data_IF_652766776034
#
_entry.id   IF_652766776034
#
_cell.length_a   1.000
_cell.length_b   1.000
_cell.length_c   1.000
_cell.angle_alpha   90.00
_cell.angle_beta   90.00
_cell.angle_gamma   90.00
#
_symmetry.space_group_name_H-M   'P 1'
#
loop_
_entity.id
_entity.type
_entity.pdbx_description
1 polymer ?
#
# COMPACT_ATOMS: atom_id res chain seq x y z
N UNK A 1 40.22 46.18 -4.10
CA UNK A 1 39.48 45.16 -5.05
C UNK A 1 38.41 44.19 -3.60
N UNK A 2 37.27 44.53 -3.57
CA UNK A 2 36.22 44.17 -2.63
C UNK A 2 35.88 42.78 -2.83
N UNK A 3 35.93 42.20 -1.54
CA UNK A 3 35.23 40.71 -1.16
C UNK A 3 33.69 41.06 -1.12
N UNK A 4 32.81 40.07 -1.58
CA UNK A 4 31.29 39.97 -1.41
C UNK A 4 30.71 38.79 -1.26
N UNK A 5 29.96 38.68 -0.26
CA UNK A 5 29.63 37.22 0.18
C UNK A 5 28.26 36.92 -0.46
N UNK A 6 27.91 35.72 -0.92
CA UNK A 6 27.39 34.96 -1.42
C UNK A 6 26.19 34.78 -0.29
N UNK A 7 25.27 35.24 0.02
CA UNK A 7 24.56 34.72 0.12
C UNK A 7 22.84 34.35 -0.48
N UNK A 8 22.31 33.82 -0.47
CA UNK A 8 21.53 33.22 -1.56
C UNK A 8 20.39 32.25 -1.22
N UNK A 9 20.25 31.89 -0.26
CA UNK A 9 19.40 31.02 0.49
C UNK A 9 17.43 30.67 -0.08
N UNK A 10 17.50 29.85 -1.13
CA UNK A 10 15.82 30.36 -1.71
C UNK A 10 15.39 29.27 -1.22
N UNK A 11 13.98 29.93 -0.39
CA UNK A 11 13.56 29.41 0.16
C UNK A 11 12.13 28.71 -0.88
N UNK A 12 12.90 27.09 -0.76
CA UNK A 12 11.36 26.31 -0.87
C UNK A 12 9.82 26.25 -0.63
N UNK A 13 8.91 26.33 -1.70
CA UNK A 13 7.52 26.79 -1.00
C UNK A 13 6.78 25.37 -1.71
N UNK A 14 6.35 24.35 -1.06
CA UNK A 14 5.21 23.28 -1.94
C UNK A 14 3.84 23.53 -1.53
N UNK A 15 3.33 25.06 -2.37
CA UNK A 15 2.24 25.09 -2.35
C UNK A 15 1.81 25.66 -3.89
N UNK A 16 1.14 24.52 -4.90
CA UNK A 16 0.40 24.85 -6.04
C UNK A 16 0.83 23.65 -6.89
N UNK A 17 -0.29 22.79 -6.84
CA UNK A 17 -0.56 22.18 -8.21
C UNK A 17 -1.38 20.76 -7.15
N UNK A 18 -2.71 20.63 -7.06
CA UNK A 18 -4.12 19.73 -7.35
C UNK A 18 -5.25 20.96 -6.72
N UNK A 19 -5.05 21.80 -8.13
CA UNK A 19 -5.98 22.43 -8.71
C UNK A 19 -7.08 21.18 -9.70
N UNK A 20 -8.01 20.18 -8.93
CA UNK A 20 -8.81 19.30 -9.70
C UNK A 20 -10.22 20.02 -10.94
N UNK A 21 -8.70 19.73 -11.95
CA UNK A 21 -9.53 19.86 -13.67
C UNK A 21 -10.98 19.20 -13.53
N UNK A 22 -12.17 19.49 -14.03
CA UNK A 22 -13.01 19.05 -14.31
C UNK A 22 -12.81 17.78 -15.34
N UNK A 23 -13.81 16.71 -15.02
CA UNK A 23 -13.53 15.43 -16.09
C UNK A 23 -13.67 15.74 -18.13
N UNK A 24 -12.93 15.48 -18.90
CA UNK A 24 -13.42 16.15 -20.22
C UNK A 24 -14.13 15.41 -20.57
N UNK A 25 -15.27 15.77 -21.70
CA UNK A 25 -16.53 15.30 -22.36
C UNK A 25 -16.20 13.78 -22.74
N UNK A 26 -14.77 13.02 -22.51
CA UNK A 26 -14.58 11.58 -23.30
C UNK A 26 -14.53 11.09 -22.39
N UNK A 27 -14.61 11.31 -21.05
CA UNK A 27 -14.55 10.76 -19.99
C UNK A 27 -15.98 10.30 -19.42
N UNK A 28 -17.50 10.69 -19.97
CA UNK A 28 -18.69 10.91 -19.83
C UNK A 28 -19.08 9.87 -20.80
N UNK A 29 -18.52 10.16 -21.90
CA UNK A 29 -19.11 8.85 -22.69
C UNK A 29 -18.55 7.54 -22.90
N UNK A 30 -17.47 7.68 -21.87
CA UNK A 30 -17.15 6.15 -21.85
C UNK A 30 -17.86 5.62 -20.94
N UNK A 31 -18.31 6.08 -19.88
CA UNK A 31 -19.50 5.84 -18.28
C UNK A 31 -20.51 5.61 -19.24
N UNK A 32 -20.90 6.10 -19.73
CA UNK A 32 -22.54 5.81 -20.34
C UNK A 32 -22.29 4.36 -21.19
N UNK A 33 -21.19 4.05 -22.01
CA UNK A 33 -20.60 2.91 -22.42
C UNK A 33 -20.54 1.47 -22.03
N UNK A 34 -20.15 1.87 -20.40
CA UNK A 34 -19.48 0.66 -19.46
C UNK A 34 -20.78 0.67 -18.62
N UNK A 35 -22.06 0.77 -18.75
CA UNK A 35 -23.05 0.80 -17.43
C UNK A 35 -23.10 1.09 -16.37
N UNK A 36 -21.86 2.15 -16.01
CA UNK A 36 -21.35 2.71 -14.67
C UNK A 36 -22.42 3.53 -14.40
N UNK A 37 -23.71 3.46 -13.99
CA UNK A 37 -24.20 4.48 -13.15
C UNK A 37 -23.86 5.16 -11.69
N UNK A 38 -23.12 6.45 -12.24
CA UNK A 38 -22.10 7.43 -10.42
C UNK A 38 -23.96 7.88 -10.19
N UNK A 39 -23.97 7.50 -9.39
CA UNK A 39 -24.98 8.05 -8.23
C UNK A 39 -24.15 8.44 -7.17
N UNK A 40 -24.23 9.45 -6.87
CA UNK A 40 -23.50 10.05 -5.79
C UNK A 40 -21.96 9.62 -5.29
N UNK A 41 -20.92 9.64 -6.53
CA UNK A 41 -19.93 9.24 -6.26
C UNK A 41 -18.84 8.51 -5.41
N UNK A 42 -19.95 6.56 -5.28
CA UNK A 42 -19.15 6.00 -4.85
C UNK A 42 -19.78 4.65 -5.72
N UNK A 43 -18.43 3.85 -6.63
CA UNK A 43 -18.74 2.81 -7.28
C UNK A 43 -18.67 1.77 -6.35
N UNK A 44 -19.53 1.04 -6.74
CA UNK A 44 -20.48 -0.25 -6.28
C UNK A 44 -19.95 -1.35 -7.56
N UNK A 45 -18.89 -1.97 -6.79
CA UNK A 45 -19.01 -3.22 -7.52
C UNK A 45 -19.16 -4.37 -6.96
N UNK A 46 -19.77 -5.07 -7.94
CA UNK A 46 -20.77 -6.29 -7.30
C UNK A 46 -19.86 -7.40 -7.62
N UNK A 47 -19.29 -8.17 -6.84
CA UNK A 47 -18.34 -9.10 -6.42
C UNK A 47 -18.82 -9.94 -4.94
N UNK A 48 -19.07 -10.78 -4.94
CA UNK A 48 -19.66 -11.45 -3.67
C UNK A 48 -18.84 -11.91 -2.91
N UNK A 49 -17.74 -12.29 -3.15
CA UNK A 49 -16.79 -12.99 -2.22
C UNK A 49 -15.94 -11.71 -1.62
N UNK A 50 -16.00 -10.65 -1.65
CA UNK A 50 -15.30 -9.41 -1.67
C UNK A 50 -16.19 -8.60 -0.32
N UNK A 51 -17.24 -9.55 0.61
CA UNK A 51 -18.24 -9.10 1.57
C UNK A 51 -17.53 -9.04 2.96
N UNK A 52 -16.71 -9.87 3.25
CA UNK A 52 -16.39 -9.84 4.48
C UNK A 52 -14.87 -8.91 4.46
N UNK A 53 -13.76 -9.07 3.49
CA UNK A 53 -13.47 -7.68 3.81
C UNK A 53 -13.63 -6.66 3.57
N UNK A 54 -14.81 -6.63 2.72
CA UNK A 54 -15.35 -4.86 2.84
C UNK A 54 -15.87 -4.29 4.20
N UNK A 55 -16.65 -5.70 4.76
CA UNK A 55 -17.42 -5.30 5.89
C UNK A 55 -16.37 -5.03 6.90
N UNK A 56 -15.46 -5.92 7.46
CA UNK A 56 -14.21 -5.68 7.94
C UNK A 56 -13.77 -4.38 7.55
N UNK A 57 -13.34 -3.90 6.69
CA UNK A 57 -12.44 -2.72 6.14
C UNK A 57 -13.85 -1.20 6.91
N UNK A 58 -14.77 -1.28 6.62
CA UNK A 58 -15.36 -0.96 6.89
C UNK A 58 -15.88 -0.31 8.39
N UNK A 59 -15.65 -1.67 8.67
CA UNK A 59 -16.16 -1.80 10.33
C UNK A 59 -14.86 -1.02 10.92
N UNK A 60 -13.45 -1.54 10.38
CA UNK A 60 -12.27 -0.72 10.85
C UNK A 60 -12.41 0.48 10.94
N UNK A 61 -12.40 1.43 9.42
CA UNK A 61 -12.82 2.55 9.19
C UNK A 61 -13.58 3.50 10.10
N UNK A 62 -14.95 2.94 10.03
CA UNK A 62 -15.66 3.62 10.80
C UNK A 62 -14.98 4.01 12.57
N UNK A 63 -14.72 2.91 12.73
CA UNK A 63 -13.88 2.86 14.24
C UNK A 63 -12.49 3.52 14.63
N UNK A 64 -11.37 3.64 13.39
CA UNK A 64 -10.79 4.88 13.26
C UNK A 64 -10.92 6.42 13.01
N UNK A 65 -12.11 6.22 12.30
CA UNK A 65 -12.63 7.66 12.00
C UNK A 65 -12.90 8.17 13.00
N UNK A 66 -13.54 7.30 14.39
CA UNK A 66 -13.87 7.79 15.33
C UNK A 66 -12.58 8.05 16.55
N UNK A 67 -11.61 7.87 15.99
CA UNK A 67 -10.18 7.91 16.80
C UNK A 67 -9.16 8.70 16.36
N UNK A 68 -9.76 9.28 15.17
CA UNK A 68 -8.44 9.80 14.32
C UNK A 68 -8.25 11.11 15.11
N UNK A 69 -8.42 11.60 16.06
CA UNK A 69 -7.77 12.92 16.96
C UNK A 69 -6.17 12.17 16.73
N UNK A 70 -5.78 11.56 17.12
CA UNK A 70 -4.39 11.62 16.78
C UNK A 70 -3.65 12.10 15.42
N UNK A 71 -2.77 13.18 15.55
CA UNK A 71 -2.30 14.03 14.67
C UNK A 71 -1.08 13.64 13.57
N UNK A 72 -1.92 13.52 12.00
CA UNK A 72 -1.00 12.87 11.17
C UNK A 72 0.72 13.33 11.18
N UNK A 73 0.77 12.45 9.99
CA UNK A 73 2.91 12.89 10.06
C UNK A 73 3.40 13.86 10.09
N UNK A 74 2.50 14.96 9.45
CA UNK A 74 2.94 16.61 9.58
C UNK A 74 3.10 17.29 10.63
N UNK A 75 2.55 16.49 11.61
CA UNK A 75 2.71 17.16 13.05
C UNK A 75 4.07 16.35 13.75
N UNK A 76 5.03 15.51 13.37
CA UNK A 76 5.56 14.95 14.15
C UNK A 76 7.19 16.19 14.37
N UNK A 77 7.27 16.85 13.36
CA UNK A 77 8.25 17.82 13.57
C UNK A 77 7.42 18.65 15.42
N UNK A 78 6.29 18.85 15.36
CA UNK A 78 5.74 19.56 16.79
C UNK A 78 5.59 19.04 17.99
N UNK A 79 6.08 18.07 17.70
CA UNK A 79 5.99 16.92 19.23
C UNK A 79 7.00 17.21 19.99
N UNK A 80 7.26 16.69 21.36
CA UNK A 80 7.98 16.80 22.67
C UNK A 80 8.92 15.72 22.18
N UNK A 81 10.24 16.10 22.15
CA UNK A 81 10.98 15.28 22.03
C UNK A 81 11.12 13.22 22.58
N UNK A 82 10.15 13.47 23.71
CA UNK A 82 9.84 12.16 23.99
C UNK A 82 8.86 11.23 23.19
N UNK A 83 7.70 11.58 22.46
CA UNK A 83 7.05 11.61 21.82
C UNK A 83 7.35 11.27 20.54
N UNK A 84 7.99 11.95 19.67
CA UNK A 84 8.89 11.38 18.63
C UNK A 84 9.67 9.96 19.02
N UNK A 85 10.01 9.75 20.24
CA UNK A 85 11.14 8.10 20.53
C UNK A 85 9.89 7.22 20.28
N UNK A 86 9.02 7.28 21.07
CA UNK A 86 8.39 6.58 20.82
C UNK A 86 7.24 6.25 20.08
N UNK A 87 6.77 7.18 18.81
CA UNK A 87 6.79 6.98 17.48
C UNK A 87 7.50 6.18 16.29
N UNK A 88 8.80 6.76 16.70
CA UNK A 88 10.26 5.81 16.19
C UNK A 88 10.49 4.27 16.51
N UNK A 89 9.85 3.98 17.78
CA UNK A 89 10.28 2.88 18.10
C UNK A 89 9.00 1.85 17.45
N UNK A 90 7.89 2.31 17.95
CA UNK A 90 6.46 1.53 17.55
C UNK A 90 6.37 1.34 16.29
N UNK A 91 7.37 2.58 15.35
CA UNK A 91 7.35 2.56 13.56
C UNK A 91 8.62 1.23 14.04
N UNK A 92 9.65 0.98 13.93
CA UNK A 92 10.66 0.23 14.05
C UNK A 92 10.45 -1.18 14.47
N UNK A 93 9.57 -1.33 15.60
CA UNK A 93 8.82 -2.35 15.96
C UNK A 93 8.07 -3.03 15.29
N UNK A 94 6.94 -2.53 14.25
CA UNK A 94 5.88 -3.03 13.46
C UNK A 94 6.68 -3.11 12.13
N UNK A 95 7.58 -2.77 11.90
CA UNK A 95 8.46 -2.72 10.22
C UNK A 95 9.19 -4.06 10.62
N UNK A 96 9.78 -4.55 12.37
CA UNK A 96 10.61 -5.75 11.81
C UNK A 96 9.76 -6.49 11.72
N UNK A 97 8.07 -6.87 13.11
CA UNK A 97 7.54 -7.87 13.29
C UNK A 97 6.93 -8.20 11.89
N UNK A 98 6.24 -7.18 11.05
CA UNK A 98 5.50 -7.40 9.52
C UNK A 98 6.61 -7.81 9.02
N UNK A 99 7.91 -7.82 8.72
CA UNK A 99 8.83 -8.32 7.89
C UNK A 99 8.97 -9.52 8.19
N UNK A 100 9.46 -10.05 9.96
CA UNK A 100 9.45 -11.45 10.10
C UNK A 100 8.80 -12.20 10.14
N UNK A 101 6.98 -12.06 10.21
CA UNK A 101 5.90 -12.78 10.26
C UNK A 101 5.61 -13.40 8.47
N UNK A 102 6.10 -12.12 7.84
CA UNK A 102 6.10 -12.15 6.15
C UNK A 102 6.61 -13.05 5.79
N UNK A 103 8.12 -13.47 5.96
CA UNK A 103 9.21 -14.42 6.17
C UNK A 103 8.45 -15.61 5.93
N UNK A 104 8.47 -15.62 7.75
CA UNK A 104 7.69 -16.90 8.29
C UNK A 104 6.65 -17.51 7.66
N UNK A 105 6.13 -16.82 7.37
CA UNK A 105 4.35 -17.02 6.35
C UNK A 105 4.58 -17.51 4.93
N UNK A 106 6.34 -17.06 4.52
CA UNK A 106 5.99 -17.23 3.20
C UNK A 106 7.30 -18.78 3.00
N UNK A 107 8.02 -18.92 3.97
CA UNK A 107 8.72 -20.11 4.14
C UNK A 107 7.54 -21.50 4.32
N UNK A 108 6.39 -21.04 5.19
CA UNK A 108 6.00 -22.32 5.48
C UNK A 108 4.66 -22.54 4.50
N UNK A 109 4.29 -21.48 3.30
CA UNK A 109 3.52 -21.93 2.07
C UNK A 109 4.74 -22.06 0.70
N UNK A 110 6.23 -22.43 1.30
CA UNK A 110 7.04 -23.14 0.41
C UNK A 110 7.12 -22.22 -0.67
N UNK A 111 6.92 -21.06 -0.51
CA UNK A 111 7.36 -19.78 -1.73
C UNK A 111 8.47 -19.77 -2.36
N UNK A 112 8.59 -19.92 -3.21
CA UNK A 112 9.92 -20.15 -4.29
C UNK A 112 11.03 -19.01 -4.03
N UNK A 113 10.94 -18.05 -3.71
CA UNK A 113 11.29 -16.38 -3.03
C UNK A 113 10.85 -15.64 -1.94
N UNK A 114 10.90 -16.21 -0.51
CA UNK A 114 10.09 -16.24 0.45
C UNK A 114 10.56 -14.39 0.67
N UNK A 115 12.05 -13.44 0.02
CA UNK A 115 12.22 -12.46 0.25
C UNK A 115 11.43 -11.38 -0.08
N UNK A 116 10.98 -11.87 -1.58
CA UNK A 116 9.24 -10.89 -1.71
C UNK A 116 8.25 -10.29 -0.75
N UNK A 117 7.82 -11.17 0.15
CA UNK A 117 6.79 -11.48 1.11
C UNK A 117 7.42 -10.32 1.98
N UNK A 118 9.05 -10.71 2.57
CA UNK A 118 9.47 -9.78 3.53
C UNK A 118 9.29 -8.33 3.09
N UNK A 119 9.88 -7.77 2.46
CA UNK A 119 10.28 -6.63 1.24
C UNK A 119 8.82 -5.94 1.02
N UNK A 120 8.11 -7.27 0.34
CA UNK A 120 6.34 -6.37 0.28
C UNK A 120 6.15 -5.88 1.44
N UNK A 121 6.09 -6.34 2.85
CA UNK A 121 5.77 -6.31 4.60
C UNK A 121 6.25 -4.77 4.68
N UNK A 122 7.23 -4.23 4.03
CA UNK A 122 8.31 -3.50 4.66
C UNK A 122 7.70 -2.22 4.08
N UNK A 123 6.89 -2.39 2.65
CA UNK A 123 6.72 -1.42 1.68
C UNK A 123 5.87 -0.81 1.99
N UNK A 124 4.24 -1.83 1.98
CA UNK A 124 3.14 -1.68 2.92
C UNK A 124 3.02 -1.12 4.02
N UNK A 125 3.89 -1.23 4.70
CA UNK A 125 4.24 -0.76 6.31
C UNK A 125 4.03 0.74 6.59
N UNK A 126 2.96 1.15 6.59
CA UNK A 126 3.09 2.89 6.58
C UNK A 126 2.73 3.01 8.14
N UNK A 127 3.14 4.64 8.47
CA UNK A 127 2.28 5.39 9.80
C UNK A 127 1.48 5.32 10.64
N UNK A 128 0.45 5.20 9.78
CA UNK A 128 -1.09 5.32 9.80
C UNK A 128 -1.40 3.83 9.22
N UNK A 129 -2.87 3.28 9.55
CA UNK A 129 -3.63 1.99 9.36
C UNK A 129 -3.84 2.41 7.83
N UNK A 130 -4.32 3.78 7.60
CA UNK A 130 -5.20 4.03 6.59
C UNK A 130 -4.60 3.88 5.53
N UNK A 131 -3.27 4.79 5.37
CA UNK A 131 -2.04 4.35 4.60
C UNK A 131 -1.33 3.19 4.21
N UNK A 132 -1.46 2.20 5.49
CA UNK A 132 -1.06 1.18 5.06
C UNK A 132 -2.12 -0.36 4.53
N UNK A 133 -3.42 0.79 4.61
CA UNK A 133 -4.61 -0.42 3.83
C UNK A 133 -4.56 0.39 2.55
N UNK A 134 -4.77 1.12 2.49
CA UNK A 134 -4.50 2.38 1.19
C UNK A 134 -3.02 1.62 0.19
N UNK A 135 -2.05 1.64 0.74
CA UNK A 135 -1.29 0.97 0.14
C UNK A 135 -1.16 -0.72 -0.07
N UNK A 136 -1.51 -1.62 0.65
CA UNK A 136 -1.99 -2.53 0.60
C UNK A 136 -2.90 -3.33 -0.60
N UNK A 137 -4.17 -2.22 -0.78
CA UNK A 137 -4.73 -2.51 -2.49
C UNK A 137 -4.47 -2.05 -3.32
N UNK A 138 -2.95 -1.06 -3.26
CA UNK A 138 -2.55 -0.44 -4.39
C UNK A 138 -1.37 -1.51 -5.06
N UNK A 139 -0.73 -2.30 -3.93
CA UNK A 139 0.25 -3.55 -4.00
C UNK A 139 -0.92 -4.26 -4.68
N UNK A 140 -1.31 -4.73 -3.85
CA UNK A 140 -1.94 -6.16 -4.47
C UNK A 140 -2.29 -6.05 -6.00
N UNK A 141 -3.26 -4.62 -6.09
CA UNK A 141 -3.79 -4.73 -7.69
C UNK A 141 -2.60 -4.15 -8.28
N UNK A 142 -1.86 -3.82 -7.92
CA UNK A 142 -0.65 -3.26 -8.91
C UNK A 142 0.04 -4.53 -9.44
N UNK A 143 0.51 -5.11 -8.28
CA UNK A 143 0.83 -6.35 -8.72
C UNK A 143 -0.03 -7.03 -9.92
N UNK A 144 -0.72 -7.69 -9.14
CA UNK A 144 -2.06 -8.09 -10.43
C UNK A 144 -2.04 -7.69 -11.67
N UNK A 145 -2.36 -6.55 -12.01
CA UNK A 145 -2.24 -6.21 -12.97
C UNK A 145 -0.46 -6.01 -14.06
N UNK A 146 0.58 -5.43 -13.41
CA UNK A 146 1.86 -5.92 -13.43
C UNK A 146 2.45 -7.04 -14.22
N UNK A 147 1.67 -7.99 -13.39
CA UNK A 147 2.38 -9.57 -13.53
C UNK A 147 1.27 -10.30 -14.93
N UNK A 148 0.06 -9.67 -14.90
CA UNK A 148 -0.66 -10.14 -16.09
C UNK A 148 -0.31 -9.48 -17.48
N UNK A 149 0.02 -8.32 -17.21
CA UNK A 149 0.78 -7.91 -18.50
C UNK A 149 1.98 -7.78 -19.22
N UNK A 150 2.82 -8.51 -17.63
CA UNK A 150 4.14 -8.70 -18.27
C UNK A 150 3.73 -10.48 -18.80
N UNK A 151 3.00 -11.18 -18.57
CA UNK A 151 2.73 -12.29 -18.91
C UNK A 151 2.13 -12.47 -20.45
N UNK A 152 0.79 -11.27 -20.65
CA UNK A 152 0.64 -11.04 -21.81
C UNK A 152 1.76 -10.56 -22.59
N UNK A 153 2.51 -10.16 -22.44
CA UNK A 153 3.99 -9.42 -23.17
C UNK A 153 4.87 -10.39 -23.65
N UNK A 154 5.15 -11.04 -22.67
CA UNK A 154 6.14 -12.31 -22.83
C UNK A 154 5.27 -13.32 -24.15
N UNK A 155 4.19 -13.59 -23.69
CA UNK A 155 3.33 -14.56 -24.69
C UNK A 155 2.76 -13.94 -25.98
N UNK A 156 2.87 -12.41 -26.34
CA UNK A 156 2.53 -12.00 -27.57
C UNK A 156 4.38 -11.90 -28.18
N UNK A 157 5.45 -11.82 -27.54
CA UNK A 157 6.76 -11.92 -27.57
C UNK A 157 7.64 -13.15 -28.15
N UNK A 158 7.30 -14.02 -27.29
CA UNK A 158 7.73 -15.24 -27.69
C UNK A 158 7.99 -16.11 -28.72
N UNK A 159 7.09 -15.95 -29.93
CA UNK A 159 7.16 -16.31 -31.36
C UNK A 159 8.18 -15.73 -31.68
N UNK A 160 8.60 -13.84 -31.46
CA UNK A 160 9.83 -13.63 -32.29
C UNK A 160 10.69 -13.62 -31.77
N UNK A 161 11.67 -15.23 -30.70
CA UNK A 161 12.67 -15.04 -30.00
C UNK A 161 13.73 -13.63 -30.36
N UNK A 162 13.01 -13.00 -29.42
CA UNK A 162 13.84 -11.52 -29.29
C UNK A 162 14.59 -12.18 -28.09
N UNK A 163 15.90 -11.43 -26.70
CA UNK A 163 16.92 -11.46 -26.57
C UNK A 163 15.86 -10.85 -25.11
N UNK A 164 16.34 -11.52 -23.75
CA UNK A 164 15.78 -10.58 -22.50
C UNK A 164 15.46 -9.49 -22.14
N UNK A 165 16.42 -8.76 -22.53
CA UNK A 165 17.00 -7.49 -22.83
C UNK A 165 15.41 -6.82 -23.47
N UNK A 166 15.68 -7.06 -25.00
CA UNK A 166 14.64 -6.71 -25.48
C UNK A 166 13.24 -6.69 -24.88
N UNK A 167 13.08 -8.17 -24.36
CA UNK A 167 11.54 -8.20 -24.26
C UNK A 167 11.32 -7.52 -22.80
N UNK A 168 12.31 -7.73 -21.85
CA UNK A 168 12.47 -6.40 -20.69
C UNK A 168 11.92 -5.41 -20.97
N UNK A 169 12.43 -4.43 -21.99
CA UNK A 169 12.46 -3.19 -22.68
C UNK A 169 11.16 -3.14 -23.05
N UNK A 170 11.02 -3.89 -24.10
CA UNK A 170 9.04 -3.53 -25.00
C UNK A 170 8.10 -4.01 -23.76
N UNK A 171 7.97 -5.13 -22.85
CA UNK A 171 7.18 -5.20 -21.96
C UNK A 171 6.85 -3.95 -20.71
N UNK A 172 8.00 -3.70 -20.49
CA UNK A 172 8.07 -2.34 -19.20
C UNK A 172 7.42 -0.91 -19.88
N UNK A 173 8.10 -1.29 -21.27
CA UNK A 173 7.39 0.39 -21.93
C UNK A 173 6.31 -0.13 -22.43
N UNK A 174 5.44 -0.81 -23.00
CA UNK A 174 3.76 -1.25 -22.60
C UNK A 174 3.56 -0.96 -21.54
N UNK A 175 3.86 -1.47 -20.62
CA UNK A 175 3.13 -1.84 -19.09
C UNK A 175 3.09 -0.07 -18.39
N UNK A 176 4.08 0.43 -18.75
CA UNK A 176 4.47 1.73 -18.48
C UNK A 176 3.61 3.20 -18.66
N UNK A 177 3.70 2.38 -20.63
CA UNK A 177 2.39 3.04 -21.02
C UNK A 177 1.08 3.20 -20.74
N UNK A 178 0.64 1.70 -20.50
CA UNK A 178 -0.68 1.60 -19.94
C UNK A 178 -1.29 2.24 -18.55
N UNK A 179 -0.39 2.07 -17.20
CA UNK A 179 -0.49 2.35 -16.03
C UNK A 179 -0.21 3.82 -15.77
N UNK A 180 0.55 4.31 -16.90
CA UNK A 180 0.99 5.91 -16.88
C UNK A 180 0.22 6.80 -16.07
N UNK A 181 -1.38 6.24 -16.74
CA UNK A 181 -2.75 7.72 -16.26
C UNK A 181 -2.84 7.25 -14.99
N UNK A 182 -2.10 6.09 -14.22
CA UNK A 182 -3.49 5.50 -13.35
C UNK A 182 -2.06 5.26 -11.85
N UNK A 183 -2.08 6.59 -11.38
CA UNK A 183 -1.53 6.66 -10.40
C UNK A 183 -1.15 5.22 -9.11
N UNK A 184 -2.11 4.80 -8.85
CA UNK A 184 -2.55 4.02 -7.84
C UNK A 184 -2.11 2.06 -8.52
N UNK A 185 -1.52 2.46 -9.79
CA UNK A 185 -1.17 1.13 -10.70
C UNK A 185 0.37 1.53 -10.99
N UNK A 186 0.92 2.11 -10.66
CA UNK A 186 2.36 2.53 -10.98
C UNK A 186 2.81 2.03 -10.67
N UNK A 187 2.78 0.80 -9.11
CA UNK A 187 3.68 0.04 -8.89
C UNK A 187 3.19 -1.52 -9.96
N UNK A 188 2.70 -1.60 -10.70
CA UNK A 188 2.75 -2.58 -11.49
C UNK A 188 3.90 -2.32 -12.85
N UNK A 189 4.59 -1.31 -13.23
CA UNK A 189 5.32 -1.16 -13.87
C UNK A 189 6.68 -1.85 -13.28
N UNK A 190 7.06 -1.40 -12.10
CA UNK A 190 8.57 -2.32 -11.65
C UNK A 190 7.92 -3.54 -11.40
N UNK A 191 6.74 -3.79 -11.21
CA UNK A 191 6.38 -5.43 -10.79
C UNK A 191 6.30 -6.22 -12.01
N UNK A 192 6.35 -5.64 -12.80
CA UNK A 192 6.37 -6.32 -14.47
C UNK A 192 7.71 -6.53 -14.77
N UNK A 193 8.71 -5.66 -14.74
CA UNK A 193 10.27 -5.60 -14.47
C UNK A 193 11.03 -6.99 -13.73
N UNK A 194 10.70 -7.07 -12.55
CA UNK A 194 10.82 -7.62 -11.52
C UNK A 194 10.02 -9.10 -11.89
N UNK A 195 8.87 -9.33 -11.92
CA UNK A 195 8.63 -10.35 -12.49
C UNK A 195 9.23 -11.39 -13.51
N UNK A 196 9.70 -10.17 -14.53
CA UNK A 196 10.58 -10.92 -16.14
C UNK A 196 11.83 -10.85 -15.37
N UNK A 197 12.71 -10.51 -14.29
CA UNK A 197 13.51 -10.43 -14.01
C UNK A 197 14.14 -12.00 -12.67
N UNK A 198 13.08 -11.98 -12.71
CA UNK A 198 13.19 -12.90 -11.79
C UNK A 198 12.65 -14.42 -11.79
N UNK A 199 12.34 -14.29 -13.17
CA UNK A 199 12.37 -16.01 -13.94
C UNK A 199 13.52 -16.69 -13.69
N UNK A 200 13.29 -17.99 -13.03
CA UNK A 200 13.76 -18.82 -12.54
C UNK A 200 14.01 -19.94 -13.53
N UNK A 201 15.63 -20.62 -14.18
CA UNK A 201 15.81 -21.16 -15.20
C UNK A 201 14.96 -22.36 -15.55
N UNK A 202 14.16 -22.57 -16.22
CA UNK A 202 12.83 -23.67 -16.38
C UNK A 202 11.37 -23.14 -16.02
N UNK A 203 11.60 -22.52 -15.58
CA UNK A 203 10.19 -22.00 -14.83
C UNK A 203 9.34 -20.95 -15.83
N UNK A 204 7.69 -21.93 -16.15
CA UNK A 204 7.12 -20.64 -17.11
C UNK A 204 6.59 -19.66 -16.74
N UNK A 205 6.44 -18.82 -17.38
CA UNK A 205 6.30 -16.93 -17.02
C UNK A 205 5.04 -16.90 -16.37
N UNK A 206 3.69 -18.02 -16.26
CA UNK A 206 2.82 -18.05 -15.58
C UNK A 206 2.90 -18.81 -13.88
N UNK A 207 3.65 -19.51 -14.20
CA UNK A 207 4.40 -19.90 -13.14
C UNK A 207 4.67 -18.92 -11.87
N UNK A 208 5.81 -18.62 -12.80
CA UNK A 208 6.62 -17.37 -11.74
C UNK A 208 5.86 -15.72 -11.52
N UNK A 209 5.06 -15.77 -12.40
CA UNK A 209 4.17 -14.61 -12.17
C UNK A 209 3.20 -14.66 -10.75
N UNK A 210 2.25 -16.10 -10.55
CA UNK A 210 1.93 -16.53 -10.18
C UNK A 210 2.44 -16.54 -8.39
N UNK A 211 3.52 -16.71 -8.57
CA UNK A 211 4.60 -16.64 -7.12
C UNK A 211 5.18 -15.59 -6.65
N UNK A 212 5.38 -14.70 -7.83
CA UNK A 212 5.40 -13.31 -7.64
C UNK A 212 4.16 -12.50 -6.57
N UNK A 213 2.70 -12.79 -7.24
CA UNK A 213 1.90 -12.23 -7.11
C UNK A 213 1.24 -12.79 -5.73
N UNK A 214 1.49 -14.06 -5.08
CA UNK A 214 1.25 -14.49 -3.56
C UNK A 214 2.22 -14.17 -2.82
N UNK A 215 3.29 -14.23 -3.40
CA UNK A 215 4.60 -13.11 -1.98
C UNK A 215 4.21 -11.88 -1.85
N UNK A 216 3.90 -11.08 -3.07
CA UNK A 216 3.36 -9.91 -2.66
C UNK A 216 1.75 -9.43 -1.97
N UNK A 217 0.80 -10.57 -2.27
CA UNK A 217 0.00 -10.44 -1.36
C UNK A 217 -0.24 -11.13 -0.37
N UNK A 218 0.82 -11.65 0.55
CA UNK A 218 1.21 -12.15 1.36
C UNK A 218 1.79 -11.06 2.01
N UNK A 219 3.00 -10.58 2.15
CA UNK A 219 3.37 -9.85 2.85
C UNK A 219 2.38 -8.14 2.84
N UNK A 220 1.98 -8.10 2.01
CA UNK A 220 0.87 -6.78 1.94
C UNK A 220 -0.35 -7.07 2.85
N UNK A 221 -0.59 -8.59 3.51
CA UNK A 221 -1.63 -8.85 4.27
C UNK A 221 -1.16 -8.74 5.09
N UNK A 222 0.00 -9.77 5.71
CA UNK A 222 0.52 -9.69 6.91
C UNK A 222 0.81 -8.12 7.58
N UNK A 223 1.59 -7.34 6.93
CA UNK A 223 1.29 -5.90 7.38
C UNK A 223 0.12 -5.40 7.77
N UNK A 224 -0.68 -5.29 6.96
CA UNK A 224 -2.10 -4.62 7.63
C UNK A 224 -2.35 -5.56 8.64
N UNK A 225 -2.52 -6.54 8.58
CA UNK A 225 -2.91 -7.58 9.72
C UNK A 225 -2.41 -7.39 11.17
N UNK A 226 -1.05 -6.73 11.03
CA UNK A 226 0.31 -6.49 12.31
C UNK A 226 -0.29 -5.07 12.78
N UNK A 227 -0.71 -4.45 11.61
CA UNK A 227 -1.16 -2.77 11.76
C UNK A 227 -2.61 -2.89 12.40
N UNK A 228 -3.62 -3.99 12.17
CA UNK A 228 -4.91 -4.03 12.49
C UNK A 228 -4.43 -4.47 14.08
N UNK A 229 -3.95 -5.78 14.35
CA UNK A 229 -3.33 -6.27 15.45
C UNK A 229 -2.92 -4.94 16.05
N UNK A 230 -2.23 -3.94 16.50
CA UNK A 230 -1.18 -2.70 16.99
C UNK A 230 -3.30 -1.78 17.51
N UNK A 231 -3.46 -1.36 16.85
CA UNK A 231 -4.97 -0.80 16.99
C UNK A 231 -5.62 -1.06 17.75
N UNK A 232 -6.13 -2.97 17.62
CA UNK A 232 -6.81 -3.65 18.83
C UNK A 232 -6.44 -3.56 19.48
N UNK A 233 -5.05 -4.18 19.66
CA UNK A 233 -3.92 -3.32 21.22
C UNK A 233 -4.43 -2.36 21.85
N UNK A 234 -4.03 -1.57 21.26
CA UNK A 234 -4.50 0.24 22.00
C UNK A 234 -5.63 0.31 22.70
N UNK A 235 -6.88 0.16 21.37
CA UNK A 235 -8.28 0.24 22.48
C UNK A 235 -8.30 -0.76 23.12
N UNK A 236 -7.64 -2.20 23.75
CA UNK A 236 -8.10 -2.94 24.50
C UNK A 236 -7.24 -2.34 25.61
N UNK A 237 -6.32 -1.69 25.62
CA UNK A 237 -5.48 -0.83 26.66
C UNK A 237 -6.40 0.37 27.25
N UNK A 238 -6.60 1.23 26.25
CA UNK A 238 -7.90 1.83 26.84
C UNK A 238 -8.46 1.83 27.48
N UNK A 239 -9.66 1.00 26.95
CA UNK A 239 -10.78 0.51 27.75
C UNK A 239 -10.60 -0.01 29.04
N UNK A 240 -9.27 -0.92 29.33
CA UNK A 240 -8.96 -1.41 31.04
C UNK A 240 -8.27 0.10 31.66
N UNK A 241 -7.99 1.48 30.86
CA UNK A 241 -7.51 2.43 31.95
C UNK A 241 -8.66 3.05 32.53
N UNK A 242 -9.87 2.72 31.38
CA UNK A 242 -11.36 3.67 31.84
C UNK A 242 -12.18 2.86 33.21
N UNK A 243 -11.64 1.49 32.87
CA UNK A 243 -12.51 0.60 34.05
C UNK A 243 -11.94 0.98 35.01
N UNK A 244 -10.26 1.29 35.55
CA UNK A 244 -9.82 1.56 36.44
C UNK A 244 -9.57 2.71 37.29
N UNK A 245 -10.10 3.99 36.62
CA UNK A 245 -10.83 4.92 37.05
C UNK A 245 -11.82 5.31 37.46
N UNK A 246 -12.87 4.92 36.77
CA UNK A 246 -14.19 4.68 37.21
C UNK A 246 -14.65 4.06 38.63
N UNK A 247 -13.75 3.45 38.89
CA UNK A 247 -14.50 2.83 40.05
C UNK A 247 -13.58 2.95 41.89
N UNK A 248 -13.49 4.15 41.53
CA UNK A 248 -12.46 5.25 43.03
C UNK A 248 -13.26 5.35 43.62
N UNK A 249 -14.86 6.23 43.41
CA UNK A 249 -15.26 7.67 44.21
C UNK A 249 -16.63 6.86 44.19
N UNK A 250 -17.25 6.26 45.32
CA UNK A 250 -17.86 5.09 45.63
C UNK A 250 -18.11 5.28 47.63
N UNK A 251 -17.01 6.04 48.28
CA UNK A 251 -17.12 5.74 49.26
C UNK A 251 -16.59 7.04 50.03
N UNK A 252 -17.51 7.68 50.97
CA UNK A 252 -17.93 8.58 52.02
C UNK A 252 -17.97 10.29 51.18
N UNK A 253 -19.73 10.24 51.80
CA UNK A 253 -19.66 11.54 52.94
C UNK A 253 -21.60 11.23 53.01
N UNK A 254 -22.18 10.04 53.84
CA UNK A 254 -23.25 10.78 55.02
C UNK A 254 -22.23 10.77 56.29
#
# INVERSE_FOLDING_TARGET
>A
MLMSPIGGATRWSPRRKYETAPPGPIAARAAQLLGIEFENGSARTGLSGASSINAFCVKAMRRYQMMSHLPSAHSIVSLRRRDRGLAMLICVVRSAVSATFAYGGALTLQLHQPLWASVSALITTKDSFGDTFAECRSRVIGTAVGTILAIIGVSLLSPFRLSDIAELAIVTAIVAALVSNRPQWRVGIWTAAITLLSRQPGMDIWQNGLARFSEVALGSVVATGVATLELSLLERLFRRGFARRGGGDGTGRQ
#
